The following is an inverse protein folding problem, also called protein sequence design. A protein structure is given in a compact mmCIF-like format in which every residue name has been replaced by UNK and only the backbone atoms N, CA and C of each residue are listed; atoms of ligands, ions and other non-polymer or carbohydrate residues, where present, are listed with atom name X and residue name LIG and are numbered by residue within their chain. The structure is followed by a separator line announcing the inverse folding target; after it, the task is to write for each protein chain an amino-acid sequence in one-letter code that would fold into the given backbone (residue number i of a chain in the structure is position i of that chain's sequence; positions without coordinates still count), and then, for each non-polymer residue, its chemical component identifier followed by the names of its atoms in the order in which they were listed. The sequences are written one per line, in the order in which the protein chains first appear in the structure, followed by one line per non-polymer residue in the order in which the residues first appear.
data_IF_628680134278
#
_entry.id   IF_628680134278
#
_cell.length_a   1.000
_cell.length_b   1.000
_cell.length_c   1.000
_cell.angle_alpha   90.00
_cell.angle_beta   90.00
_cell.angle_gamma   90.00
#
_symmetry.space_group_name_H-M   'P 1'
#
loop_
_entity.id
_entity.type
_entity.pdbx_description
1 polymer ?
#
# COMPACT_ATOMS: atom_id res chain seq x y z
N UNK A 1 -0.79 8.88 -18.08
CA UNK A 1 -1.13 7.49 -17.18
C UNK A 1 -0.22 7.91 -15.85
N UNK A 2 -1.13 7.83 -14.47
CA UNK A 2 -0.30 7.70 -13.48
C UNK A 2 0.44 6.44 -12.94
N UNK A 3 1.52 6.53 -12.52
CA UNK A 3 1.95 5.57 -12.29
C UNK A 3 1.32 4.78 -10.72
N UNK A 4 0.70 3.02 -11.19
CA UNK A 4 0.30 2.29 -10.30
C UNK A 4 1.56 1.71 -9.88
N UNK A 5 2.32 0.97 -8.39
CA UNK A 5 3.03 1.09 -7.46
C UNK A 5 1.70 -0.38 -7.09
N UNK A 6 1.76 -1.47 -6.42
CA UNK A 6 1.80 -2.67 -5.48
C UNK A 6 2.55 -2.41 -4.67
N UNK A 7 1.43 -3.03 -3.22
CA UNK A 7 2.63 -2.63 -2.33
C UNK A 7 1.73 -3.81 -1.11
N UNK A 8 2.39 -4.10 -0.16
CA UNK A 8 2.21 -5.23 1.11
C UNK A 8 1.91 -4.57 2.19
N UNK A 9 1.85 -5.32 3.27
CA UNK A 9 1.61 -4.59 4.46
C UNK A 9 3.03 -4.49 4.95
N UNK A 10 3.13 -3.33 6.04
CA UNK A 10 4.81 -3.25 6.66
C UNK A 10 4.89 -3.84 7.51
N UNK A 11 6.25 -4.41 8.21
CA UNK A 11 6.90 -4.89 9.63
C UNK A 11 5.74 -6.09 10.14
N UNK A 12 5.40 -6.89 9.28
CA UNK A 12 4.57 -8.50 9.84
C UNK A 12 3.14 -7.87 10.06
N UNK A 13 2.72 -6.97 9.58
CA UNK A 13 1.13 -6.90 9.68
C UNK A 13 0.57 -7.80 8.99
N UNK A 14 -0.72 -8.01 8.60
CA UNK A 14 -1.90 -8.51 7.77
C UNK A 14 -2.81 -8.00 8.16
N UNK A 15 -4.02 -7.50 7.50
CA UNK A 15 -5.61 -6.92 7.32
C UNK A 15 -6.08 -8.34 6.90
N UNK A 16 -7.36 -7.88 7.92
CA UNK A 16 -8.38 -9.33 7.64
C UNK A 16 -9.39 -9.11 6.86
N UNK A 17 -9.33 -7.20 7.08
CA UNK A 17 -10.80 -6.27 6.14
C UNK A 17 -10.02 -5.05 5.55
N UNK A 18 -10.80 -4.45 4.70
CA UNK A 18 -10.88 -3.51 3.70
C UNK A 18 -10.42 -2.05 4.62
N UNK A 19 -11.53 -2.30 5.89
CA UNK A 19 -11.85 -1.23 6.71
C UNK A 19 -10.02 -1.07 7.23
N UNK A 20 -9.43 -2.03 8.01
CA UNK A 20 -8.36 -2.14 8.60
C UNK A 20 -7.06 -1.69 7.71
N UNK A 21 -6.96 -1.82 6.25
CA UNK A 21 -6.42 -1.41 5.52
C UNK A 21 -6.82 -0.15 5.16
N UNK A 22 -7.79 0.74 4.97
CA UNK A 22 -7.92 1.89 4.94
C UNK A 22 -7.65 3.19 5.86
N UNK A 23 -7.87 2.65 7.48
CA UNK A 23 -7.42 3.56 8.74
C UNK A 23 -5.82 2.98 8.32
N UNK A 24 -4.82 2.02 8.46
CA UNK A 24 -3.67 2.18 8.64
C UNK A 24 -2.98 3.20 7.28
N UNK A 25 -3.80 3.01 5.87
CA UNK A 25 -3.39 4.05 5.47
C UNK A 25 -4.06 5.51 5.15
N UNK A 26 -4.98 5.79 5.62
CA UNK A 26 -5.28 7.15 6.23
C UNK A 26 -4.30 7.61 7.76
N UNK A 27 -4.23 6.78 8.06
CA UNK A 27 -3.48 7.17 9.14
C UNK A 27 -1.75 7.17 9.18
N UNK A 28 -1.85 7.59 7.52
CA UNK A 28 -0.27 7.56 7.20
C UNK A 28 0.62 6.66 7.65
N UNK A 29 0.44 5.13 8.01
CA UNK A 29 1.64 4.45 8.23
C UNK A 29 2.21 4.01 6.66
N UNK A 30 3.02 3.30 6.98
CA UNK A 30 4.09 2.64 5.71
C UNK A 30 3.64 1.23 5.57
N UNK A 31 3.97 1.34 3.91
CA UNK A 31 3.53 -0.09 3.28
C UNK A 31 4.50 -0.44 2.60
N UNK A 32 4.84 -1.40 2.29
CA UNK A 32 6.19 -2.20 1.47
C UNK A 32 6.02 -2.49 0.33
N UNK A 33 6.73 -1.42 -0.88
CA UNK A 33 6.36 -1.29 -2.06
C UNK A 33 6.90 -2.77 -2.50
N UNK A 34 6.05 -3.62 -3.43
CA UNK A 34 6.62 -4.81 -4.01
C UNK A 34 6.78 -4.97 -5.37
N UNK A 35 6.42 -3.85 -6.19
CA UNK A 35 6.73 -3.68 -7.74
C UNK A 35 8.17 -3.28 -8.48
N UNK A 36 8.70 -4.13 -9.25
CA UNK A 36 10.06 -4.07 -9.49
C UNK A 36 11.02 -2.88 -9.26
N UNK A 37 10.30 -1.77 -9.81
CA UNK A 37 11.05 -0.28 -9.69
C UNK A 37 11.50 -0.18 -8.36
N UNK A 38 11.13 -0.46 -7.05
CA UNK A 38 10.89 0.36 -6.05
C UNK A 38 10.75 -0.90 -4.83
N UNK A 39 11.42 -1.94 -5.05
CA UNK A 39 10.77 -3.02 -4.37
C UNK A 39 11.44 -2.94 -3.24
N UNK A 40 11.02 -3.17 -1.98
CA UNK A 40 11.24 -3.36 -0.69
C UNK A 40 11.30 -2.27 0.44
N UNK A 41 11.05 -1.21 -0.35
CA UNK A 41 11.37 0.72 -0.22
C UNK A 41 9.61 0.40 0.81
N UNK A 42 9.48 1.88 1.30
CA UNK A 42 7.89 2.26 2.11
C UNK A 42 7.46 3.05 1.55
N UNK A 43 6.13 3.55 1.46
CA UNK A 43 5.30 3.97 1.01
C UNK A 43 4.23 4.43 2.22
N UNK A 44 3.83 5.57 2.05
CA UNK A 44 2.67 5.77 2.46
C UNK A 44 1.66 7.11 2.17
N UNK A 45 0.42 7.17 2.36
CA UNK A 45 -0.56 7.95 1.69
C UNK A 45 0.19 9.69 1.37
N UNK A 46 0.86 9.97 2.18
CA UNK A 46 1.58 11.35 1.73
C UNK A 46 2.62 11.17 0.91
N UNK A 47 3.55 10.13 0.70
CA UNK A 47 4.24 9.94 -0.09
C UNK A 47 3.74 9.85 -1.75
N UNK A 48 2.41 9.02 -2.21
CA UNK A 48 1.57 8.67 -2.68
C UNK A 48 0.79 9.83 -3.47
N UNK A 49 0.51 10.66 -2.44
CA UNK A 49 -0.40 11.39 -2.86
C UNK A 49 0.49 12.92 -3.43
N UNK A 50 1.78 12.95 -2.89
CA UNK A 50 3.25 14.23 -3.36
C UNK A 50 3.39 13.69 -5.03
N UNK A 51 3.50 12.16 -5.16
CA UNK A 51 4.17 11.56 -5.98
C UNK A 51 3.11 11.41 -7.41
N UNK A 52 1.76 12.06 -7.22
CA UNK A 52 0.66 11.58 -8.32
C UNK A 52 0.38 10.48 -8.36
N UNK A 53 0.51 9.30 -6.88
CA UNK A 53 0.49 7.71 -7.93
C UNK A 53 -0.64 7.05 -7.43
N UNK A 54 -0.86 6.06 -8.04
CA UNK A 54 -2.04 4.90 -7.25
C UNK A 54 -1.22 4.17 -6.95
N UNK A 55 -2.17 3.70 -5.92
CA UNK A 55 -1.61 2.30 -4.59
C UNK A 55 -2.31 1.43 -4.72
N UNK A 56 -1.84 0.21 -4.90
CA UNK A 56 -2.73 -1.28 -4.75
C UNK A 56 -2.28 -2.06 -3.26
N UNK A 57 -3.04 -1.85 -2.90
CA UNK A 57 -2.70 -2.74 -1.32
C UNK A 57 -3.04 -4.12 -1.28
N UNK A 58 -1.60 -4.94 -1.01
CA UNK A 58 -2.60 -6.51 -0.53
C UNK A 58 -3.05 -6.77 0.84
N UNK A 59 -3.89 -7.61 0.78
CA UNK A 59 -4.28 -7.88 2.21
C UNK A 59 -4.70 -9.38 2.25
N UNK A 60 -5.23 -9.80 3.28
CA UNK A 60 -5.59 -10.73 3.56
C UNK A 60 -4.64 -12.33 2.98
N UNK A 61 -3.48 -12.28 3.86
CA UNK A 61 -2.42 -13.06 3.06
C UNK A 61 -1.93 -12.57 1.52
N UNK A 62 -2.17 -11.69 0.84
CA UNK A 62 -2.30 -10.83 0.15
C UNK A 62 -2.80 -11.50 -0.94
N UNK A 63 -4.12 -12.09 -0.68
CA UNK A 63 -5.20 -12.96 -1.21
C UNK A 63 -6.44 -11.50 -2.03
N UNK A 64 -6.58 -10.90 -1.24
CA UNK A 64 -6.94 -9.68 -2.03
C UNK A 64 -6.56 -8.54 -1.97
N UNK A 65 -6.99 -7.53 -2.87
CA UNK A 65 -6.13 -5.83 -3.03
C UNK A 65 -7.07 -4.95 -2.83
N UNK A 66 -6.66 -3.68 -2.55
CA UNK A 66 -7.61 -2.81 -2.57
C UNK A 66 -6.91 -1.36 -2.80
N UNK A 67 -7.50 -0.36 -3.76
CA UNK A 67 -6.80 0.58 -4.56
C UNK A 67 -7.15 2.14 -3.91
N UNK A 68 -6.14 2.84 -3.73
CA UNK A 68 -6.21 4.21 -3.13
C UNK A 68 -5.60 4.86 -4.58
#
# INVERSE_FOLDING_TARGET
MNQTIECVPAYGRDYNSQAAVREDWEANKDFQIVSVADYGRYINKQDADLGGLSVLIRYAKLQKVMAF
#
